data_IF_798011474202
#
_entry.id   IF_798011474202
#
_cell.length_a   1.000
_cell.length_b   1.000
_cell.length_c   1.000
_cell.angle_alpha   90.00
_cell.angle_beta   90.00
_cell.angle_gamma   90.00
#
_symmetry.space_group_name_H-M   'P 1'
#
loop_
_entity.id
_entity.type
_entity.pdbx_description
1 polymer ?
#
# COMPACT_ATOMS: atom_id res chain seq x y z
N UNK A 1 4.78 -13.61 -20.96
CA UNK A 1 5.05 -12.43 -21.47
C UNK A 1 4.30 -11.30 -22.16
N UNK A 2 4.10 -10.39 -21.28
CA UNK A 2 3.29 -9.35 -21.68
C UNK A 2 4.41 -7.98 -21.30
N UNK A 3 4.16 -6.73 -22.58
CA UNK A 3 4.33 -5.41 -22.18
C UNK A 3 3.69 -4.54 -20.96
N UNK A 4 4.49 -4.43 -20.08
CA UNK A 4 4.04 -3.90 -18.77
C UNK A 4 4.36 -2.47 -18.21
N UNK A 5 3.57 -1.44 -17.96
CA UNK A 5 4.39 -0.27 -17.66
C UNK A 5 3.95 -0.41 -15.73
N UNK A 6 4.53 0.70 -15.37
CA UNK A 6 4.82 0.65 -13.77
C UNK A 6 5.47 2.10 -13.41
N UNK A 7 3.86 2.70 -12.76
CA UNK A 7 3.82 4.32 -12.15
C UNK A 7 4.36 4.41 -11.10
N UNK A 8 5.09 5.21 -10.65
CA UNK A 8 5.51 5.42 -8.94
C UNK A 8 6.44 4.24 -8.61
N UNK A 9 7.61 4.45 -8.08
CA UNK A 9 8.95 3.90 -7.99
C UNK A 9 9.31 4.32 -6.56
N UNK A 10 8.32 4.25 -5.56
CA UNK A 10 8.56 4.58 -4.00
C UNK A 10 8.73 2.96 -3.59
N UNK A 11 9.14 2.85 -1.98
CA UNK A 11 8.97 2.00 -1.57
C UNK A 11 8.72 0.65 -1.84
N UNK A 12 7.12 0.82 -2.45
CA UNK A 12 6.61 -0.37 -2.95
C UNK A 12 6.72 -0.72 -4.13
N UNK A 13 6.62 0.04 -5.29
CA UNK A 13 6.78 -0.07 -6.62
C UNK A 13 7.91 -0.56 -7.15
N UNK A 14 8.87 0.42 -6.44
CA UNK A 14 10.30 -0.11 -7.07
C UNK A 14 10.80 -1.98 -6.96
N UNK A 15 10.42 -2.30 -6.22
CA UNK A 15 10.74 -3.99 -6.31
C UNK A 15 9.16 -4.94 -6.83
N UNK A 16 8.19 -4.35 -6.75
CA UNK A 16 7.23 -4.31 -7.64
C UNK A 16 7.86 -4.68 -9.02
N UNK A 17 7.66 -3.43 -9.55
CA UNK A 17 8.27 -3.82 -10.76
C UNK A 17 9.80 -4.47 -11.46
N UNK A 18 10.52 -4.46 -10.24
CA UNK A 18 11.77 -5.36 -10.28
C UNK A 18 11.46 -6.67 -10.65
N UNK A 19 10.03 -7.60 -9.87
CA UNK A 19 9.27 -8.52 -10.17
C UNK A 19 9.11 -8.99 -11.47
N UNK A 20 8.18 -8.05 -12.24
CA UNK A 20 7.55 -7.96 -13.33
C UNK A 20 8.96 -8.13 -14.19
N UNK A 21 10.08 -7.14 -14.59
CA UNK A 21 11.03 -7.59 -14.62
C UNK A 21 11.63 -9.08 -14.94
N UNK A 22 11.58 -9.27 -13.55
CA UNK A 22 12.61 -10.92 -13.45
C UNK A 22 11.89 -11.96 -13.93
N UNK A 23 10.45 -12.30 -13.89
CA UNK A 23 9.56 -12.77 -14.37
C UNK A 23 9.50 -12.89 -16.19
N UNK A 24 9.66 -11.92 -16.48
CA UNK A 24 10.51 -11.93 -18.15
C UNK A 24 9.12 -10.71 -18.89
N UNK A 25 8.84 -10.05 -18.12
CA UNK A 25 7.55 -9.22 -18.82
C UNK A 25 8.76 -8.10 -19.04
N UNK A 26 8.00 -6.60 -20.83
CA UNK A 26 8.74 -5.68 -20.82
C UNK A 26 8.37 -4.76 -20.23
N UNK A 27 8.81 -4.14 -19.36
CA UNK A 27 8.86 -3.21 -18.50
C UNK A 27 9.43 -1.70 -18.60
N UNK A 28 8.26 -1.21 -18.56
CA UNK A 28 8.90 0.34 -18.84
C UNK A 28 8.04 1.17 -17.47
N UNK A 29 9.23 1.96 -16.94
CA UNK A 29 9.00 2.43 -15.72
C UNK A 29 8.58 4.32 -15.95
N UNK A 30 7.95 4.73 -14.94
CA UNK A 30 8.15 6.03 -14.38
C UNK A 30 7.87 6.25 -13.14
N UNK A 31 8.65 7.60 -13.10
CA UNK A 31 8.32 7.85 -12.04
C UNK A 31 8.93 9.82 -11.67
N UNK A 32 7.93 10.23 -10.80
CA UNK A 32 8.22 12.13 -10.85
C UNK A 32 9.61 12.31 -10.71
N UNK A 33 10.06 11.50 -9.97
CA UNK A 33 11.92 12.12 -10.41
C UNK A 33 12.60 11.25 -10.68
N UNK A 34 12.52 11.79 -11.99
CA UNK A 34 13.11 10.83 -13.49
C UNK A 34 14.59 9.91 -12.95
N UNK A 35 15.46 10.26 -12.10
CA UNK A 35 16.76 10.16 -11.36
C UNK A 35 16.56 8.40 -11.27
N UNK A 36 15.15 8.02 -10.10
CA UNK A 36 14.90 7.17 -9.65
C UNK A 36 14.46 6.18 -10.78
N UNK A 37 13.79 6.38 -12.15
CA UNK A 37 13.39 5.32 -13.12
C UNK A 37 14.99 5.12 -13.30
N UNK A 38 15.85 5.93 -13.89
CA UNK A 38 17.21 5.99 -14.66
C UNK A 38 17.62 4.63 -13.47
N UNK A 39 17.48 4.75 -12.08
CA UNK A 39 18.59 3.94 -11.41
C UNK A 39 17.77 2.45 -10.94
N UNK A 40 16.11 2.64 -11.49
CA UNK A 40 15.96 0.87 -11.49
C UNK A 40 16.08 0.59 -13.24
N UNK A 41 16.52 1.19 -14.02
CA UNK A 41 17.33 0.46 -14.81
C UNK A 41 18.36 0.16 -15.33
N UNK A 42 19.31 0.98 -14.13
CA UNK A 42 20.83 0.26 -13.98
C UNK A 42 20.57 -0.85 -13.03
N UNK A 43 19.54 -1.64 -12.49
CA UNK A 43 19.28 -3.05 -11.83
C UNK A 43 18.25 -4.11 -12.11
N UNK A 44 17.84 -3.26 -13.04
CA UNK A 44 16.49 -4.24 -13.69
C UNK A 44 16.58 -3.78 -15.04
N UNK A 45 16.32 -5.10 -15.50
CA UNK A 45 16.02 -5.28 -17.32
C UNK A 45 14.69 -4.48 -17.62
N UNK A 46 15.13 -3.05 -18.38
CA UNK A 46 13.85 -2.50 -18.93
C UNK A 46 13.89 -1.31 -18.91
N UNK A 47 12.89 -0.28 -19.21
CA UNK A 47 13.01 0.91 -20.12
C UNK A 47 12.65 2.12 -19.20
N UNK A 48 12.86 3.06 -19.03
CA UNK A 48 11.80 4.02 -18.68
C UNK A 48 11.41 5.47 -19.67
N UNK A 49 10.19 6.10 -19.34
CA UNK A 49 9.72 7.24 -19.26
C UNK A 49 9.81 8.49 -19.02
N UNK A 50 9.50 9.61 -19.51
CA UNK A 50 9.25 11.38 -19.08
C UNK A 50 8.06 11.58 -18.69
N UNK A 51 6.87 10.48 -19.17
CA UNK A 51 5.69 10.92 -18.61
C UNK A 51 4.79 9.76 -17.91
N UNK A 52 3.41 9.36 -17.58
CA UNK A 52 2.72 8.35 -17.79
C UNK A 52 2.57 7.87 -18.74
N UNK A 53 1.86 8.94 -19.48
CA UNK A 53 1.22 8.31 -21.25
C UNK A 53 1.86 8.14 -21.91
N UNK A 54 3.65 8.14 -22.06
CA UNK A 54 4.74 8.05 -22.20
C UNK A 54 4.97 6.40 -21.92
N UNK A 55 4.85 5.75 -20.91
CA UNK A 55 5.06 5.14 -19.97
C UNK A 55 4.46 3.87 -20.55
N UNK A 56 3.03 3.86 -20.27
CA UNK A 56 1.74 3.42 -21.09
C UNK A 56 1.51 3.28 -22.23
N UNK A 57 2.42 3.53 -23.83
CA UNK A 57 2.01 3.24 -24.63
C UNK A 57 3.26 1.98 -25.22
N UNK A 58 1.84 1.15 -25.72
CA UNK A 58 2.09 -0.12 -25.98
C UNK A 58 1.77 -1.04 -24.71
N UNK A 59 1.76 -0.66 -23.88
CA UNK A 59 1.49 -1.58 -22.63
C UNK A 59 0.31 -1.73 -22.54
N UNK A 60 0.13 -3.74 -22.28
CA UNK A 60 -0.91 -4.18 -22.25
C UNK A 60 -1.74 -4.47 -20.90
N UNK A 61 -0.71 -3.87 -19.88
CA UNK A 61 -0.96 -3.78 -18.45
C UNK A 61 -0.27 -2.53 -17.62
N UNK A 62 -0.90 -1.72 -17.25
CA UNK A 62 -0.14 -0.87 -16.75
C UNK A 62 -0.64 -0.52 -14.92
N UNK A 63 0.54 -1.29 -14.10
CA UNK A 63 0.25 -0.64 -13.05
C UNK A 63 1.08 0.94 -12.31
N UNK A 64 0.04 0.92 -11.23
CA UNK A 64 0.30 2.59 -10.43
C UNK A 64 0.74 1.66 -8.87
N UNK A 65 1.60 3.09 -8.19
CA UNK A 65 1.82 2.85 -6.65
C UNK A 65 2.58 3.96 -6.73
N UNK A 66 1.26 4.68 -6.14
CA UNK A 66 1.76 6.17 -6.05
C UNK A 66 1.04 7.35 -4.37
N UNK A 67 1.21 7.95 -3.77
CA UNK A 67 0.91 8.60 -2.63
C UNK A 67 -0.44 8.65 -2.37
N UNK A 68 -1.67 9.11 -2.95
CA UNK A 68 -2.85 9.57 -2.61
C UNK A 68 -3.76 9.47 -3.57
N UNK A 69 -5.20 10.24 -3.34
CA UNK A 69 -5.96 10.06 -4.21
C UNK A 69 -5.25 11.54 -5.75
N UNK A 70 -4.57 12.38 -5.37
CA UNK A 70 -4.62 13.69 -6.54
C UNK A 70 -3.31 12.85 -7.31
N UNK A 71 -2.63 12.54 -6.62
CA UNK A 71 -1.55 11.35 -7.31
C UNK A 71 -1.70 10.55 -8.00
N UNK A 72 -2.64 9.63 -7.82
CA UNK A 72 -3.31 8.78 -8.65
C UNK A 72 -4.12 9.32 -9.75
N UNK A 73 -4.98 10.74 -9.77
CA UNK A 73 -5.90 11.64 -11.05
C UNK A 73 -4.59 11.55 -11.68
N UNK A 74 -3.24 12.64 -10.95
CA UNK A 74 -2.57 13.14 -12.05
C UNK A 74 -1.20 12.01 -12.76
N UNK A 75 -1.41 10.49 -12.42
CA UNK A 75 -0.96 9.96 -13.08
C UNK A 75 -1.70 9.13 -14.07
N UNK A 76 -3.20 9.17 -13.77
CA UNK A 76 -4.13 8.49 -14.70
C UNK A 76 -4.58 9.76 -15.79
N UNK A 77 -5.30 11.13 -15.66
CA UNK A 77 -5.76 11.65 -16.46
C UNK A 77 -4.86 12.59 -17.01
N UNK A 78 -5.46 13.59 -17.95
CA UNK A 78 -4.69 15.08 -18.43
C UNK A 78 -3.80 14.04 -19.96
N UNK A 79 -3.19 15.09 -20.56
CA UNK A 79 -2.74 14.49 -22.11
C UNK A 79 -1.51 13.79 -21.65
N UNK A 80 -0.88 14.15 -20.43
CA UNK A 80 0.74 13.05 -19.72
C UNK A 80 0.24 11.89 -19.29
N UNK A 81 -1.16 12.34 -19.11
CA UNK A 81 -1.64 10.87 -18.14
C UNK A 81 -1.85 9.42 -18.72
N UNK A 82 -1.86 8.57 -18.01
CA UNK A 82 -1.45 7.09 -18.38
C UNK A 82 -2.89 6.43 -19.19
N UNK A 83 -4.34 7.16 -18.94
CA UNK A 83 -4.70 6.58 -19.80
C UNK A 83 -5.38 7.80 -21.35
N UNK A 84 -3.97 8.25 -21.70
CA UNK A 84 -3.75 8.84 -23.01
C UNK A 84 -3.03 8.18 -23.76
N UNK A 85 -1.77 7.16 -23.36
CA UNK A 85 -1.25 6.31 -23.34
C UNK A 85 -1.36 5.01 -24.31
N UNK A 86 -2.61 5.10 -23.14
CA UNK A 86 -3.08 3.51 -23.06
C UNK A 86 -3.85 3.34 -24.45
N UNK A 87 -4.02 1.98 -24.90
CA UNK A 87 -4.36 1.61 -26.08
C UNK A 87 -5.83 1.03 -25.55
N UNK A 88 -7.17 0.85 -26.11
CA UNK A 88 -8.31 0.46 -26.08
C UNK A 88 -8.16 -1.23 -25.81
N UNK A 89 -8.77 -2.14 -24.69
CA UNK A 89 -8.28 -3.33 -24.38
C UNK A 89 -7.21 -3.54 -23.01
N UNK A 90 -6.33 -2.31 -23.12
CA UNK A 90 -5.28 -2.60 -22.09
C UNK A 90 -6.09 -2.46 -20.40
N UNK A 91 -5.30 -3.06 -19.89
CA UNK A 91 -5.43 -2.67 -18.30
C UNK A 91 -4.74 -2.04 -17.68
N UNK A 92 -5.18 -1.22 -16.54
CA UNK A 92 -4.68 -0.28 -15.04
C UNK A 92 -5.39 -0.65 -14.36
N UNK A 93 -4.05 -1.34 -13.60
CA UNK A 93 -4.05 -2.34 -12.33
C UNK A 93 -3.40 -0.83 -11.22
N UNK A 94 -4.94 -0.36 -10.56
CA UNK A 94 -4.00 0.56 -9.02
C UNK A 94 -3.31 -0.23 -7.95
N UNK A 95 -2.39 0.18 -7.48
CA UNK A 95 -1.75 -0.40 -6.18
C UNK A 95 -1.93 0.32 -4.60
N UNK A 96 -2.16 1.56 -5.20
CA UNK A 96 -2.26 2.72 -4.09
C UNK A 96 -3.26 2.35 -3.54
N UNK A 97 -3.26 2.75 -1.99
CA UNK A 97 -3.61 3.38 -1.25
C UNK A 97 -4.78 4.56 -0.77
N UNK A 98 -5.80 4.71 -1.59
CA UNK A 98 -6.76 5.46 -2.03
C UNK A 98 -8.08 5.24 -1.71
N UNK A 99 -8.96 6.82 -2.19
CA UNK A 99 -10.47 6.54 -1.61
C UNK A 99 -11.06 5.56 -2.47
N UNK A 100 -12.47 4.37 -2.81
CA UNK A 100 -13.23 4.29 -2.89
C UNK A 100 -14.07 5.24 -4.35
N UNK A 101 -14.10 6.66 -3.88
CA UNK A 101 -14.64 7.41 -4.58
C UNK A 101 -13.66 7.84 -5.61
N UNK A 102 -12.36 7.70 -5.36
CA UNK A 102 -11.40 8.47 -6.78
C UNK A 102 -11.25 7.55 -7.50
N UNK A 103 -11.29 5.65 -6.79
CA UNK A 103 -10.88 4.26 -8.11
C UNK A 103 -12.32 4.24 -8.60
N UNK A 104 -13.77 4.61 -8.19
CA UNK A 104 -14.85 4.54 -9.16
C UNK A 104 -14.69 5.45 -10.14
N UNK A 105 -14.47 7.15 -9.57
CA UNK A 105 -14.06 8.11 -10.78
C UNK A 105 -13.38 7.64 -12.06
N UNK A 106 -12.28 7.22 -11.40
CA UNK A 106 -10.90 6.01 -12.71
C UNK A 106 -11.30 5.08 -13.30
N UNK A 107 -11.99 4.78 -12.48
CA UNK A 107 -12.79 3.25 -13.43
C UNK A 107 -13.62 3.47 -14.52
N UNK A 108 -14.33 4.59 -13.93
CA UNK A 108 -15.05 5.55 -15.20
C UNK A 108 -14.56 5.85 -16.56
N UNK A 109 -13.81 6.42 -16.25
CA UNK A 109 -12.63 6.96 -17.21
C UNK A 109 -12.18 6.73 -18.04
N UNK A 110 -11.80 5.31 -17.00
CA UNK A 110 -11.21 4.29 -18.00
C UNK A 110 -12.13 3.79 -19.39
N UNK A 111 -13.07 3.23 -18.36
CA UNK A 111 -14.37 2.75 -18.66
C UNK A 111 -14.46 3.30 -20.64
N UNK A 112 -14.51 4.55 -20.57
CA UNK A 112 -14.86 5.54 -21.74
C UNK A 112 -14.15 5.87 -22.61
N UNK A 113 -12.85 4.89 -22.26
CA UNK A 113 -11.78 4.72 -23.53
C UNK A 113 -11.80 3.43 -23.96
N UNK A 114 -12.34 3.00 -23.48
CA UNK A 114 -12.59 1.34 -23.71
C UNK A 114 -11.24 0.56 -23.00
N UNK A 115 -10.28 1.12 -22.13
CA UNK A 115 -9.54 0.70 -20.64
C UNK A 115 -10.18 -0.08 -19.88
N UNK A 116 -9.80 -1.62 -19.45
CA UNK A 116 -10.29 -1.84 -17.87
C UNK A 116 -8.97 -1.41 -16.75
N UNK A 117 -10.33 -1.79 -15.75
CA UNK A 117 -9.62 -0.56 -14.36
C UNK A 117 -9.75 -1.82 -13.10
N UNK A 118 -8.63 -2.44 -12.69
CA UNK A 118 -8.62 -3.32 -11.39
C UNK A 118 -8.13 -2.33 -10.11
N UNK A 119 -8.83 -1.90 -9.11
CA UNK A 119 -7.92 -1.29 -7.86
C UNK A 119 -7.91 -2.69 -7.29
N UNK A 120 -6.39 -2.44 -6.78
CA UNK A 120 -5.41 -3.69 -5.97
C UNK A 120 -4.45 -2.84 -4.89
N UNK A 121 -4.80 -2.38 -4.04
CA UNK A 121 -4.37 -2.21 -2.83
C UNK A 121 -3.10 -3.13 -2.00
N UNK A 122 -2.19 -3.12 -1.61
CA UNK A 122 -1.18 -4.54 -0.85
C UNK A 122 -1.26 -4.30 0.27
N UNK A 123 -1.03 -5.26 1.28
CA UNK A 123 -0.59 -5.68 2.18
C UNK A 123 0.97 -6.61 2.44
N UNK A 124 1.08 -6.56 3.44
CA UNK A 124 2.68 -6.88 3.44
C UNK A 124 4.07 -6.25 3.44
N UNK A 125 3.81 -4.64 3.35
CA UNK A 125 5.02 -3.40 3.80
C UNK A 125 5.81 -3.60 2.83
N UNK A 126 6.97 -3.64 3.16
CA UNK A 126 8.26 -3.22 2.43
C UNK A 126 8.50 -4.26 2.26
N UNK A 127 8.62 -5.34 3.16
CA UNK A 127 9.73 -6.57 3.34
C UNK A 127 8.71 -7.53 2.11
N UNK A 128 7.29 -8.06 2.05
CA UNK A 128 6.27 -8.40 1.31
C UNK A 128 6.91 -8.03 -0.28
N UNK A 129 6.70 -6.77 -0.18
CA UNK A 129 6.96 -6.30 -1.72
C UNK A 129 8.71 -6.76 -2.32
N UNK A 130 9.55 -6.35 -1.25
CA UNK A 130 10.93 -6.71 -1.78
C UNK A 130 10.98 -8.52 -2.32
N UNK A 131 10.44 -9.33 -1.26
CA UNK A 131 10.23 -10.73 -1.58
C UNK A 131 9.08 -11.40 -2.75
N UNK A 132 8.28 -11.04 -3.02
CA UNK A 132 7.62 -10.57 -3.91
C UNK A 132 5.92 -11.81 -3.40
N UNK A 133 5.92 -11.72 -2.19
CA UNK A 133 5.18 -12.10 -1.14
C UNK A 133 3.75 -11.47 -1.08
N UNK A 134 3.46 -10.42 -1.56
CA UNK A 134 2.16 -9.31 -1.36
C UNK A 134 0.90 -9.85 -1.10
N UNK A 135 -0.15 -9.48 -0.46
CA UNK A 135 -1.46 -10.35 -0.09
C UNK A 135 -2.04 -9.03 -1.15
N UNK A 136 -2.70 -9.04 -2.28
CA UNK A 136 -3.78 -7.97 -3.33
C UNK A 136 -4.98 -8.52 -3.11
N UNK A 137 -5.42 -7.02 -2.83
CA UNK A 137 -7.14 -7.37 -2.64
C UNK A 137 -7.86 -5.81 -3.66
N UNK A 138 -8.15 -7.04 -4.50
CA UNK A 138 -8.99 -6.90 -5.86
C UNK A 138 -10.55 -6.19 -5.96
N UNK A 139 -10.31 -4.72 -6.58
CA UNK A 139 -12.29 -4.74 -7.07
C UNK A 139 -11.92 -4.40 -8.35
N UNK A 140 -12.75 -4.70 -8.97
CA UNK A 140 -13.40 -4.32 -10.33
C UNK A 140 -13.75 -5.46 -11.43
N UNK A 141 -14.07 -5.17 -12.94
CA UNK A 141 -14.60 -6.46 -13.61
C UNK A 141 -13.57 -7.81 -13.42
N UNK A 142 -14.44 -8.84 -13.50
CA UNK A 142 -14.37 -10.58 -13.05
C UNK A 142 -13.03 -10.05 -14.61
N UNK A 143 -13.34 -9.90 -15.56
CA UNK A 143 -12.71 -10.42 -17.04
C UNK A 143 -11.54 -9.32 -16.96
N UNK A 144 -11.55 -8.28 -16.47
CA UNK A 144 -10.10 -7.31 -16.40
C UNK A 144 -9.21 -8.11 -15.32
N UNK A 145 -9.64 -8.39 -14.10
CA UNK A 145 -9.09 -9.39 -13.13
C UNK A 145 -8.67 -10.07 -13.74
N UNK A 146 -9.26 -11.24 -14.42
CA UNK A 146 -8.54 -12.68 -14.57
C UNK A 146 -7.67 -12.76 -15.36
N UNK A 147 -7.86 -11.39 -16.71
CA UNK A 147 -6.61 -10.95 -17.43
C UNK A 147 -5.18 -10.70 -16.49
N UNK A 148 -5.74 -9.55 -15.74
CA UNK A 148 -4.25 -8.90 -14.48
C UNK A 148 -3.72 -10.19 -13.83
N UNK A 149 -4.69 -10.81 -13.59
CA UNK A 149 -3.95 -11.98 -12.16
C UNK A 149 -2.65 -12.28 -12.63
N UNK A 150 -2.21 -13.08 -13.83
CA UNK A 150 -1.03 -14.15 -13.89
C UNK A 150 -0.37 -12.74 -13.74
N UNK A 151 -0.21 -11.46 -14.18
CA UNK A 151 0.93 -10.76 -14.13
C UNK A 151 1.09 -9.91 -12.72
N UNK A 152 0.09 -9.75 -11.81
CA UNK A 152 -0.02 -9.65 -10.33
C UNK A 152 0.82 -10.54 -9.89
N UNK A 153 0.43 -12.10 -10.06
CA UNK A 153 1.17 -13.27 -9.15
C UNK A 153 2.85 -12.82 -9.11
N UNK A 154 3.52 -12.12 -10.11
CA UNK A 154 4.98 -11.98 -9.96
C UNK A 154 5.30 -11.57 -8.80
N UNK A 155 4.43 -10.29 -8.08
CA UNK A 155 5.03 -10.36 -6.56
C UNK A 155 4.03 -10.35 -5.90
N UNK A 156 2.46 -11.00 -5.74
CA UNK A 156 1.50 -11.74 -5.01
C UNK A 156 1.26 -13.11 -4.38
N UNK A 157 1.29 -13.02 -3.57
CA UNK A 157 1.29 -14.92 -3.21
C UNK A 157 -0.26 -15.16 -3.27
N UNK A 158 -0.99 -13.94 -2.77
CA UNK A 158 -2.33 -13.61 -2.30
C UNK A 158 -3.09 -12.74 -2.91
N UNK A 159 -3.48 -13.07 -4.20
CA UNK A 159 -4.16 -11.99 -5.06
C UNK A 159 -5.50 -12.30 -5.10
N UNK A 160 -6.80 -11.77 -4.99
CA UNK A 160 -8.12 -11.90 -4.87
C UNK A 160 -9.20 -10.84 -5.61
N UNK A 161 -9.80 -11.16 -5.87
CA UNK A 161 -11.03 -9.90 -6.07
C UNK A 161 -12.04 -9.95 -5.27
N UNK A 162 -12.59 -9.15 -4.42
CA UNK A 162 -13.52 -9.03 -3.73
C UNK A 162 -14.77 -7.92 -4.15
N UNK A 163 -15.15 -8.02 -5.17
CA UNK A 163 -16.06 -7.29 -5.59
C UNK A 163 -16.15 -6.60 -6.89
N UNK A 164 -17.10 -5.70 -7.14
CA UNK A 164 -16.98 -4.49 -8.30
C UNK A 164 -15.87 -3.31 -7.87
N UNK A 165 -15.34 -2.43 -8.57
CA UNK A 165 -14.74 -1.38 -8.65
C UNK A 165 -14.85 -0.55 -7.36
N UNK A 166 -13.06 -0.46 -6.35
CA UNK A 166 -13.97 0.04 -4.90
C UNK A 166 -13.33 -1.13 -4.39
N UNK A 167 -14.19 -2.40 -4.08
CA UNK A 167 -13.91 -3.66 -3.19
C UNK A 167 -12.64 -3.62 -3.10
N UNK A 168 -11.71 -3.26 -3.54
CA UNK A 168 -10.51 -3.59 -3.35
C UNK A 168 -9.97 -2.76 -1.88
N UNK A 169 -10.34 -1.44 -2.10
CA UNK A 169 -9.44 -0.29 -1.59
C UNK A 169 -10.58 -0.57 -0.20
N UNK A 170 -11.99 -0.66 0.06
CA UNK A 170 -12.69 -1.09 0.95
C UNK A 170 -12.45 -2.42 1.55
N UNK A 171 -11.74 -3.50 1.55
CA UNK A 171 -11.44 -4.23 2.06
C UNK A 171 -9.51 -3.83 2.43
N UNK A 172 -8.76 -2.54 1.59
CA UNK A 172 -7.46 -2.33 2.60
C UNK A 172 -8.13 -1.62 3.78
N UNK A 173 -9.12 -0.54 3.57
CA UNK A 173 -9.61 -0.23 4.66
C UNK A 173 -10.08 -1.44 6.01
N UNK A 174 -10.53 -2.43 5.27
CA UNK A 174 -11.07 -3.40 6.77
C UNK A 174 -9.62 -3.58 6.97
N UNK A 175 -8.51 -4.16 6.51
CA UNK A 175 -7.42 -4.25 6.97
C UNK A 175 -6.48 -2.83 7.47
N UNK A 176 -6.80 -1.55 7.44
CA UNK A 176 -5.95 -0.81 8.11
C UNK A 176 -6.44 -0.35 9.38
N UNK A 177 -7.95 -0.48 9.57
CA UNK A 177 -8.83 -0.43 11.02
C UNK A 177 -7.96 -1.78 12.14
N UNK A 178 -7.86 -2.70 11.27
CA UNK A 178 -7.04 -3.73 11.96
C UNK A 178 -5.87 -3.50 12.90
N UNK A 179 -5.46 -3.14 11.87
CA UNK A 179 -3.78 -3.18 12.07
C UNK A 179 -3.78 -1.57 13.29
N UNK A 180 -4.65 -0.71 12.51
CA UNK A 180 -4.38 0.47 14.23
C UNK A 180 -5.00 -0.18 15.03
N UNK A 181 -5.67 -0.84 15.87
CA UNK A 181 -6.04 -1.63 16.98
C UNK A 181 -4.82 -2.51 17.54
N UNK A 182 -4.11 -2.96 16.55
CA UNK A 182 -3.48 -4.13 16.69
C UNK A 182 -2.07 -3.63 17.28
N UNK A 183 -1.63 -2.51 16.56
CA UNK A 183 -0.64 -1.89 16.78
C UNK A 183 -0.15 -0.91 18.13
N UNK A 184 -1.79 -0.64 18.33
CA UNK A 184 -1.84 0.33 19.65
C UNK A 184 -1.52 -0.65 20.91
N UNK A 185 -2.87 -1.75 21.10
CA UNK A 185 -2.77 -2.90 21.64
C UNK A 185 -1.14 -3.53 22.14
N UNK A 186 -0.75 -3.51 21.05
CA UNK A 186 0.68 -4.41 21.14
C UNK A 186 1.55 -3.00 22.05
N UNK A 187 1.50 -1.44 21.21
CA UNK A 187 2.19 -0.64 22.07
C UNK A 187 2.11 -0.18 23.73
N UNK A 188 1.28 -0.61 23.77
CA UNK A 188 0.49 -0.53 25.22
C UNK A 188 0.93 -1.63 26.14
N UNK A 189 0.61 -2.62 25.79
CA UNK A 189 1.12 -4.22 26.15
C UNK A 189 2.42 -4.10 26.70
N UNK A 190 3.84 -3.93 25.39
CA UNK A 190 4.93 -3.31 25.94
C UNK A 190 5.24 -2.07 26.41
N UNK A 191 4.39 -1.03 26.81
CA UNK A 191 5.00 -0.26 27.43
C UNK A 191 4.20 -0.75 28.84
N UNK A 192 3.45 -1.43 29.36
CA UNK A 192 2.91 -2.30 30.52
C UNK A 192 4.10 -3.01 31.26
N UNK A 193 4.28 -3.96 30.16
CA UNK A 193 5.59 -5.12 30.06
C UNK A 193 7.06 -4.27 30.84
N UNK A 194 7.13 -3.22 30.60
CA UNK A 194 8.48 -2.41 30.87
C UNK A 194 7.90 -1.77 32.15
N UNK A 195 6.57 -0.99 32.09
CA UNK A 195 6.95 -0.63 33.66
C UNK A 195 6.90 -1.48 34.56
N UNK A 196 6.10 -2.71 34.56
CA UNK A 196 6.07 -4.02 35.35
C UNK A 196 7.11 -4.38 35.87
N UNK A 197 8.20 -4.11 35.00
CA UNK A 197 9.77 -4.56 35.44
C UNK A 197 10.17 -6.01 34.76
N UNK A 198 9.05 -6.51 33.80
CA UNK A 198 9.35 -7.78 32.51
C UNK A 198 10.10 -7.45 31.31
N UNK A 199 11.05 -8.67 31.23
CA UNK A 199 11.22 -8.79 29.89
C UNK A 199 10.63 -8.63 28.77
N UNK A 200 10.27 -7.96 28.17
CA UNK A 200 9.40 -7.69 27.08
C UNK A 200 9.51 -8.84 25.83
N UNK A 201 11.31 -9.06 25.54
CA UNK A 201 11.23 -10.09 24.87
C UNK A 201 10.55 -11.41 25.04
N UNK A 202 11.14 -11.75 26.48
CA UNK A 202 10.77 -13.21 27.11
C UNK A 202 9.04 -13.41 26.89
N UNK A 203 8.45 -12.36 27.31
CA UNK A 203 7.04 -11.68 27.63
C UNK A 203 6.27 -12.66 25.99
N UNK A 204 6.69 -11.83 25.28
CA UNK A 204 6.23 -11.66 23.50
C UNK A 204 6.67 -13.52 23.04
N UNK A 205 7.91 -14.11 23.39
CA UNK A 205 8.08 -15.35 22.95
C UNK A 205 6.90 -16.04 23.64
N UNK A 206 6.65 -15.93 24.89
CA UNK A 206 5.57 -16.80 25.71
C UNK A 206 3.72 -16.42 24.86
N UNK A 207 3.78 -15.56 24.83
CA UNK A 207 2.07 -14.90 23.99
C UNK A 207 1.64 -14.95 22.86
N UNK A 208 3.07 -14.67 22.24
CA UNK A 208 2.86 -14.72 20.06
C UNK A 208 2.25 -16.17 19.66
N UNK A 209 2.32 -17.17 20.50
CA UNK A 209 1.35 -18.79 19.73
C UNK A 209 0.21 -18.44 20.25
N UNK A 210 -0.43 -17.73 21.09
CA UNK A 210 -1.79 -17.50 21.79
C UNK A 210 -2.78 -16.70 21.08
N UNK A 211 -3.70 -16.36 21.43
CA UNK A 211 -4.68 -15.52 21.00
C UNK A 211 -4.56 -14.19 21.05
N UNK A 212 -3.28 -13.72 21.72
CA UNK A 212 -2.61 -12.27 21.58
C UNK A 212 -1.96 -12.22 20.43
N UNK A 213 -1.63 -13.31 19.30
CA UNK A 213 -0.58 -13.47 18.60
C UNK A 213 -1.36 -12.86 17.51
N UNK A 214 -0.45 -11.49 16.91
CA UNK A 214 -0.15 -10.80 15.57
C UNK A 214 0.64 -10.47 14.82
N UNK A 215 0.82 -10.31 13.41
CA UNK A 215 1.83 -10.08 11.94
C UNK A 215 2.63 -9.17 13.16
N UNK A 216 1.83 -8.32 13.37
CA UNK A 216 2.81 -6.81 14.12
C UNK A 216 3.47 -7.18 15.50
N UNK A 217 2.70 -7.93 16.11
CA UNK A 217 3.41 -8.80 17.51
C UNK A 217 4.74 -9.48 16.72
N UNK A 218 4.58 -10.44 15.89
CA UNK A 218 5.49 -11.41 15.12
C UNK A 218 6.95 -10.33 14.24
N UNK A 219 6.84 -9.45 14.10
CA UNK A 219 7.78 -8.65 13.04
C UNK A 219 7.82 -7.45 13.08
N UNK A 220 7.35 -6.70 14.99
CA UNK A 220 7.34 -4.86 14.95
C UNK A 220 8.25 -5.29 16.64
N UNK A 221 7.99 -6.32 17.39
CA UNK A 221 8.35 -6.31 18.77
C UNK A 221 9.53 -5.84 19.34
N UNK A 222 10.41 -6.50 18.80
CA UNK A 222 12.02 -6.13 18.86
C UNK A 222 12.27 -4.70 18.71
N UNK A 223 12.25 -4.21 17.40
CA UNK A 223 12.29 -2.72 17.38
C UNK A 223 11.79 -1.76 17.68
N UNK A 224 10.25 -1.89 18.10
CA UNK A 224 9.41 -1.37 19.25
C UNK A 224 10.36 -1.52 20.68
N UNK A 225 10.57 -2.63 20.99
CA UNK A 225 11.50 -2.74 22.34
C UNK A 225 12.94 -1.85 22.81
N UNK A 226 13.31 -2.07 21.17
CA UNK A 226 14.72 -1.48 21.16
C UNK A 226 14.41 -0.11 20.68
N UNK A 227 13.83 0.54 20.54
CA UNK A 227 13.37 2.09 20.30
C UNK A 227 13.53 2.43 18.79
N UNK A 228 13.41 1.40 17.77
CA UNK A 228 14.01 1.79 16.09
C UNK A 228 12.76 1.70 15.43
N UNK A 229 12.94 2.59 14.45
CA UNK A 229 11.41 2.95 14.33
C UNK A 229 11.89 3.73 12.62
N UNK A 230 13.08 3.38 11.78
CA UNK A 230 13.44 4.37 10.55
C UNK A 230 13.41 3.09 9.30
N UNK A 231 11.90 2.37 9.57
CA UNK A 231 11.65 1.80 8.65
C UNK A 231 10.01 1.21 8.14
N UNK A 232 9.15 0.27 7.84
CA UNK A 232 8.56 -0.20 7.12
C UNK A 232 7.41 0.91 6.69
N UNK A 233 6.48 1.48 7.53
CA UNK A 233 5.37 2.00 6.90
C UNK A 233 4.94 3.03 7.48
N UNK A 234 5.30 4.41 7.05
CA UNK A 234 5.32 5.69 7.62
C UNK A 234 3.53 6.25 8.23
N UNK A 235 3.87 6.61 9.51
CA UNK A 235 2.95 7.36 10.27
C UNK A 235 1.69 8.31 9.28
N UNK A 236 2.95 9.39 8.71
CA UNK A 236 2.24 9.78 7.67
C UNK A 236 1.21 9.44 6.63
N UNK A 237 1.26 8.23 5.84
CA UNK A 237 0.89 7.37 4.95
C UNK A 237 -0.56 6.81 5.75
N UNK A 238 0.02 6.20 7.36
CA UNK A 238 -1.18 5.59 8.01
C UNK A 238 -1.97 6.46 8.22
N UNK A 239 -1.34 7.85 8.67
CA UNK A 239 -3.03 8.68 9.16
C UNK A 239 -3.33 9.39 7.82
N UNK A 240 -3.17 9.28 6.34
CA UNK A 240 -4.02 9.56 5.29
C UNK A 240 -4.82 8.36 5.60
N UNK A 241 -4.49 7.18 5.38
CA UNK A 241 -5.32 5.80 5.30
C UNK A 241 -6.24 5.77 6.25
N UNK A 242 -6.21 6.12 7.32
CA UNK A 242 -7.02 5.91 8.60
C UNK A 242 -8.40 7.12 8.60
N UNK A 243 -7.63 8.60 7.47
CA UNK A 243 -8.61 9.04 7.57
C UNK A 243 -9.34 8.76 6.31
N UNK A 244 -8.90 8.47 5.56
CA UNK A 244 -9.82 6.94 4.58
C UNK A 244 -11.25 6.92 4.99
N UNK A 245 -10.44 5.87 5.87
CA UNK A 245 -11.48 5.11 6.63
C UNK A 245 -12.35 5.69 7.75
N UNK A 246 -12.01 6.57 8.10
CA UNK A 246 -12.71 7.54 9.29
C UNK A 246 -14.11 8.54 8.12
N UNK A 247 -13.66 8.85 7.04
CA UNK A 247 -14.62 9.03 6.28
C UNK A 247 -15.56 8.38 5.38
N UNK A 248 -15.29 7.14 5.09
CA UNK A 248 -16.18 6.23 4.49
C UNK A 248 -16.89 5.79 5.51
N UNK A 249 -16.44 5.57 6.43
CA UNK A 249 -17.03 4.84 8.18
C UNK A 249 -18.51 5.68 8.05
N UNK A 250 -18.39 7.00 8.08
CA UNK A 250 -19.21 8.28 8.10
C UNK A 250 -20.15 8.47 7.00
N UNK A 251 -19.87 7.83 5.64
CA UNK A 251 -20.49 7.57 4.29
C UNK A 251 -21.64 6.48 4.82
N UNK A 252 -21.13 5.48 5.22
CA UNK A 252 -22.04 3.93 4.94
C UNK A 252 -22.16 3.90 6.89
N UNK A 253 -22.19 4.56 7.71
CA UNK A 253 -22.99 4.52 8.79
C UNK A 253 -22.17 3.64 9.87
N UNK A 254 -20.63 3.58 9.38
CA UNK A 254 -19.77 2.24 10.17
C UNK A 254 -18.97 3.09 11.19
N UNK A 255 -19.59 3.39 12.69
CA UNK A 255 -19.00 3.79 13.81
C UNK A 255 -17.37 2.94 13.83
N UNK A 256 -16.64 3.91 14.11
CA UNK A 256 -15.12 3.46 13.71
C UNK A 256 -14.15 4.21 15.14
N UNK A 257 -15.06 4.10 16.39
CA UNK A 257 -14.66 4.81 17.86
C UNK A 257 -12.85 4.46 17.92
N UNK A 258 -12.14 3.14 18.08
CA UNK A 258 -10.95 2.95 18.33
C UNK A 258 -9.99 3.48 16.83
N UNK A 259 -10.95 3.40 16.03
CA UNK A 259 -9.60 4.02 14.45
C UNK A 259 -9.79 5.47 14.26
N UNK A 260 -10.47 6.08 15.04
CA UNK A 260 -10.36 7.68 15.27
C UNK A 260 -9.47 8.27 16.62
N UNK A 261 -9.52 7.61 17.79
CA UNK A 261 -8.88 7.42 18.76
C UNK A 261 -7.27 7.27 18.72
N UNK A 262 -6.95 6.24 17.20
CA UNK A 262 -5.80 5.66 17.10
C UNK A 262 -4.78 6.91 16.42
N UNK A 263 -5.81 7.09 15.29
CA UNK A 263 -5.73 8.07 14.27
C UNK A 263 -4.90 9.25 15.07
N UNK A 264 -5.63 9.90 16.16
CA UNK A 264 -5.14 11.17 17.28
C UNK A 264 -3.77 11.03 17.93
N UNK A 265 -3.41 9.65 18.13
CA UNK A 265 -2.15 8.90 18.52
C UNK A 265 -0.89 9.23 17.61
N UNK A 266 -1.40 8.92 16.53
CA UNK A 266 -0.13 9.35 15.21
C UNK A 266 -0.25 10.61 15.17
N UNK A 267 -1.43 11.70 15.29
CA UNK A 267 -0.61 12.78 15.48
C UNK A 267 0.05 13.50 16.68
N UNK A 268 -0.07 12.44 17.41
CA UNK A 268 0.55 12.89 18.81
C UNK A 268 2.54 12.14 18.07
N UNK A 269 2.40 11.43 17.88
CA UNK A 269 3.49 10.79 17.01
C UNK A 269 4.43 12.10 16.19
N UNK A 270 3.45 12.00 15.21
CA UNK A 270 4.02 13.20 14.54
C UNK A 270 4.33 14.42 15.15
N UNK A 271 3.50 15.19 15.90
CA UNK A 271 4.45 16.03 16.78
C UNK A 271 5.42 16.07 17.42
N UNK A 272 5.94 14.51 17.63
CA UNK A 272 6.88 14.31 18.17
C UNK A 272 8.42 14.39 16.83
N UNK A 273 7.99 14.66 15.98
CA UNK A 273 8.95 14.20 15.03
C UNK A 273 8.80 13.18 13.84
N UNK A 274 7.95 12.15 14.70
CA UNK A 274 7.45 10.68 14.18
C UNK A 274 6.27 10.31 12.61
N UNK A 275 6.58 11.29 11.56
CA UNK A 275 5.89 11.21 10.82
C UNK A 275 6.29 10.45 9.71
N UNK A 276 7.62 10.55 9.55
CA UNK A 276 7.92 9.11 8.68
C UNK A 276 8.62 7.78 9.11
N UNK A 277 7.98 7.73 10.94
CA UNK A 277 8.59 6.64 12.02
C UNK A 277 7.74 5.28 11.27
N UNK A 278 7.82 4.28 11.61
CA UNK A 278 6.98 3.01 11.31
C UNK A 278 5.76 3.37 12.01
N UNK A 279 4.76 2.89 11.74
CA UNK A 279 3.45 2.84 12.47
C UNK A 279 3.40 2.36 14.18
N UNK A 280 4.29 1.14 14.54
CA UNK A 280 4.65 1.04 15.39
C UNK A 280 5.31 1.86 16.57
N UNK A 281 5.87 3.36 16.04
CA UNK A 281 6.44 4.32 16.86
C UNK A 281 5.19 4.55 17.92
N UNK A 282 4.14 4.18 18.13
CA UNK A 282 2.69 4.78 19.12
C UNK A 282 2.94 4.23 20.48
N UNK A 283 4.33 3.51 20.59
CA UNK A 283 4.85 2.88 21.61
C UNK A 283 5.68 4.21 22.59
N UNK A 284 5.89 4.95 21.58
CA UNK A 284 6.98 6.21 21.36
C UNK A 284 6.27 7.43 22.46
N UNK A 285 4.65 7.50 22.27
CA UNK A 285 4.18 8.25 22.93
C UNK A 285 3.59 7.99 24.06
N UNK A 286 3.57 6.71 24.30
CA UNK A 286 3.16 6.25 25.30
C UNK A 286 4.68 6.53 26.49
N UNK A 287 5.72 6.25 25.61
CA UNK A 287 6.83 6.31 27.03
C UNK A 287 7.01 7.80 27.11
N UNK A 288 6.38 8.98 26.06
CA UNK A 288 6.52 10.33 26.73
C UNK A 288 5.45 10.82 27.37
N UNK A 289 4.93 9.97 27.79
CA UNK A 289 3.50 10.36 29.05
C UNK A 289 4.10 10.08 30.24
N UNK A 290 5.07 9.26 30.81
CA UNK A 290 5.52 8.99 32.15
C UNK A 290 6.06 7.31 31.86
#
# INVERSE_FOLDING_TARGET
MARTAFLGLGVMGYPMAGHLAAAGHQVTVYNRTTAKAQAWCDTHKGDHATTPAKAAEGAEFVMSCVGNDDDLRSVCLGPDGAFAGMSPGAIFVDHTTVSSAVTRELHQAAAEKGIGFVDGPVSGGQAGAENGVLSIMCGGDAAHFDAALPVMEAYGRTVKRLGDSGAGQLTKMVNQICIAGLVQGLSEALNFADKAGLDGKAVVEVISGGAAGSWQMANRYETMIDDQFDHGFAVDWMRKDLGICLSTGDEIGAALPVTALVDQFYKDVQALGGGRWDTSSLIKRLRALG
#
